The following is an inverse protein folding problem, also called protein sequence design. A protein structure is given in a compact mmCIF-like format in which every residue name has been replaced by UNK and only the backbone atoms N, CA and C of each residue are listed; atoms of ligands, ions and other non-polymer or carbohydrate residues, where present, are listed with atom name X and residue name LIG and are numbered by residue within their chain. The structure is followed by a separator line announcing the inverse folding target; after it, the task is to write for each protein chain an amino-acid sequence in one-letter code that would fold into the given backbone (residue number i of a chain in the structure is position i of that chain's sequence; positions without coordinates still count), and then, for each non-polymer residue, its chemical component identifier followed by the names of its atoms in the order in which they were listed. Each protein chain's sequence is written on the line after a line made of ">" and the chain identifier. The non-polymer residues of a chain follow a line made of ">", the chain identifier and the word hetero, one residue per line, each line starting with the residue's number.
data_IF_924505143918
#
_entry.id   IF_924505143918
#
_cell.length_a   1.000
_cell.length_b   1.000
_cell.length_c   1.000
_cell.angle_alpha   90.00
_cell.angle_beta   90.00
_cell.angle_gamma   90.00
#
_symmetry.space_group_name_H-M   'P 1'
#
loop_
_entity.id
_entity.type
_entity.pdbx_description
1 polymer ?
#
# COMPACT_ATOMS: atom_id res chain seq x y z
N UNK A 1 21.00 9.50 15.90
CA UNK A 1 19.53 10.24 14.96
C UNK A 1 19.50 9.22 14.02
N UNK A 2 20.29 8.86 13.31
CA UNK A 2 19.76 7.71 12.49
C UNK A 2 19.71 6.49 12.48
N UNK A 3 20.14 5.47 13.49
CA UNK A 3 19.26 4.11 14.39
C UNK A 3 17.48 4.71 14.76
N UNK A 4 17.52 5.83 15.06
CA UNK A 4 16.60 6.46 15.68
C UNK A 4 15.41 6.51 14.52
N UNK A 5 15.62 7.82 13.21
CA UNK A 5 15.27 6.90 11.76
C UNK A 5 14.62 6.06 11.47
N UNK A 6 15.52 5.08 11.37
CA UNK A 6 15.49 3.72 10.36
C UNK A 6 14.19 2.72 11.45
N UNK A 7 14.69 3.10 13.14
CA UNK A 7 13.45 2.14 14.06
C UNK A 7 12.14 3.07 14.24
N UNK A 8 11.86 4.51 13.95
CA UNK A 8 10.89 4.96 14.05
C UNK A 8 9.58 4.81 12.44
N UNK A 9 10.03 3.92 11.91
CA UNK A 9 9.13 4.12 10.17
C UNK A 9 7.93 3.34 10.81
N UNK A 10 7.64 4.65 10.70
CA UNK A 10 5.63 4.14 10.19
C UNK A 10 5.31 3.88 11.64
N UNK A 11 6.03 4.40 12.37
CA UNK A 11 5.39 4.95 14.07
C UNK A 11 3.77 5.27 14.41
N UNK A 12 3.85 6.48 13.49
CA UNK A 12 2.71 7.38 13.69
C UNK A 12 1.30 7.01 13.11
N UNK A 13 1.30 5.75 13.21
CA UNK A 13 0.07 5.13 12.44
C UNK A 13 -1.09 4.02 13.75
N UNK A 14 -2.04 4.86 13.92
CA UNK A 14 -2.88 4.08 15.50
C UNK A 14 -2.76 3.03 15.67
N UNK A 15 -3.09 2.38 14.34
CA UNK A 15 -3.23 0.96 14.37
C UNK A 15 -2.40 -0.05 14.19
N UNK A 16 -0.92 0.39 14.00
CA UNK A 16 -0.32 -0.34 13.45
C UNK A 16 0.12 -1.66 14.16
N UNK A 17 0.10 -2.13 14.95
CA UNK A 17 0.30 -3.18 15.95
C UNK A 17 -1.05 -4.59 15.38
N UNK A 18 -1.68 -4.02 14.53
CA UNK A 18 -3.22 -4.78 13.64
C UNK A 18 -3.21 -4.88 12.30
N UNK A 19 -2.29 -3.31 11.55
CA UNK A 19 -2.42 -3.79 9.98
C UNK A 19 -1.28 -4.37 9.53
N UNK A 20 -1.47 -4.99 8.77
CA UNK A 20 -0.78 -6.06 8.10
C UNK A 20 -0.51 -6.39 6.64
N UNK A 21 0.59 -5.83 6.20
CA UNK A 21 0.84 -6.22 4.16
C UNK A 21 0.59 -7.99 4.14
N UNK A 22 -0.39 -7.85 3.21
CA UNK A 22 -0.19 -9.39 2.91
C UNK A 22 0.40 -9.60 1.42
N UNK A 23 1.23 -10.38 1.87
CA UNK A 23 2.37 -10.81 0.77
C UNK A 23 2.11 -12.23 0.25
N UNK A 24 1.63 -12.66 -1.05
CA UNK A 24 1.37 -13.94 -1.79
C UNK A 24 3.09 -14.71 -1.47
N UNK A 25 2.63 -16.12 -1.33
CA UNK A 25 3.66 -17.02 -1.41
C UNK A 25 3.28 -18.25 -2.80
N UNK A 26 4.64 -17.82 -3.98
CA UNK A 26 4.58 -19.05 -4.30
C UNK A 26 5.44 -20.63 -4.64
N UNK A 27 5.01 -21.55 -4.99
CA UNK A 27 6.13 -22.61 -5.39
C UNK A 27 5.35 -23.16 -6.48
N UNK A 28 6.15 -23.60 -7.43
CA UNK A 28 6.45 -24.40 -8.47
C UNK A 28 6.81 -25.89 -8.26
N UNK A 29 6.38 -26.88 -8.97
CA UNK A 29 7.09 -27.98 -9.07
C UNK A 29 7.69 -28.43 -7.94
N UNK A 30 7.09 -28.58 -6.47
CA UNK A 30 8.51 -28.24 -4.92
C UNK A 30 9.13 -27.48 -4.80
N UNK A 31 9.43 -26.88 -5.89
CA UNK A 31 10.63 -25.82 -6.35
C UNK A 31 11.11 -25.19 -4.57
N UNK A 32 11.23 -23.98 -4.88
CA UNK A 32 11.67 -23.21 -3.93
C UNK A 32 10.76 -22.18 -3.44
N UNK A 33 9.83 -21.88 -2.14
CA UNK A 33 8.54 -21.13 -1.79
C UNK A 33 9.44 -19.45 -2.09
N UNK A 34 8.69 -18.86 -2.85
CA UNK A 34 8.59 -17.32 -3.21
C UNK A 34 7.64 -16.55 -2.14
N UNK A 35 8.45 -15.53 -1.97
CA UNK A 35 7.67 -14.56 -0.94
C UNK A 35 7.83 -12.99 -2.04
N UNK A 36 6.25 -12.57 -2.13
CA UNK A 36 6.23 -11.77 -3.10
C UNK A 36 5.49 -10.49 -2.37
N UNK A 37 5.63 -9.52 -2.05
CA UNK A 37 5.34 -8.19 -1.73
C UNK A 37 3.90 -7.79 -2.71
N UNK A 38 3.13 -8.69 -2.99
CA UNK A 38 1.84 -7.88 -3.71
C UNK A 38 1.45 -9.31 -3.88
N UNK A 39 -0.17 -8.95 -4.43
CA UNK A 39 -1.08 -9.85 -4.29
C UNK A 39 -2.01 -9.14 -6.09
N UNK A 40 -2.67 -10.93 -6.11
CA UNK A 40 -3.69 -9.75 -7.38
C UNK A 40 -4.98 -9.24 -6.62
N UNK A 41 -5.47 -8.55 -7.40
CA UNK A 41 -6.49 -7.71 -7.67
C UNK A 41 -7.94 -7.75 -6.32
N UNK A 42 -8.64 -9.26 -6.63
CA UNK A 42 -9.58 -9.44 -5.94
C UNK A 42 -9.54 -10.10 -4.88
N UNK A 43 -7.64 -10.58 -4.54
CA UNK A 43 -7.21 -11.35 -2.85
C UNK A 43 -7.32 -10.74 -1.43
N UNK A 44 -7.24 -9.38 -1.40
CA UNK A 44 -7.80 -8.96 0.09
C UNK A 44 -9.20 -8.46 0.43
N UNK A 45 -9.95 -8.07 -0.90
CA UNK A 45 -11.45 -7.64 -0.64
C UNK A 45 -12.47 -9.18 -0.21
N UNK A 46 -11.94 -10.55 -1.08
CA UNK A 46 -12.35 -11.54 -1.25
C UNK A 46 -11.85 -12.28 0.49
N UNK A 47 -11.06 -11.95 0.91
CA UNK A 47 -10.55 -12.68 1.91
C UNK A 47 -11.06 -11.56 3.47
N UNK A 48 -11.34 -10.46 3.11
CA UNK A 48 -12.02 -9.99 4.35
C UNK A 48 -13.45 -10.93 4.04
N UNK A 49 -14.17 -11.07 3.10
CA UNK A 49 -15.65 -11.88 2.98
C UNK A 49 -16.00 -12.87 3.54
N UNK A 50 -14.55 -13.74 3.59
CA UNK A 50 -14.54 -15.13 3.90
C UNK A 50 -13.58 -15.26 5.18
N UNK A 51 -12.62 -14.32 5.91
CA UNK A 51 -12.04 -14.49 7.29
C UNK A 51 -12.93 -13.39 8.21
N UNK A 52 -13.68 -13.74 8.83
CA UNK A 52 -14.69 -13.17 9.77
C UNK A 52 -13.15 -11.85 10.95
N UNK A 53 -11.92 -12.36 11.32
CA UNK A 53 -10.97 -11.63 12.14
C UNK A 53 -10.56 -10.62 11.53
N UNK A 54 -10.31 -10.53 9.85
CA UNK A 54 -9.95 -9.38 8.72
C UNK A 54 -11.28 -8.29 9.79
N UNK A 55 -11.20 -7.48 9.98
CA UNK A 55 -12.07 -5.91 10.49
C UNK A 55 -12.18 -5.07 9.03
N UNK A 56 -11.03 -4.96 8.59
CA UNK A 56 -11.15 -3.87 7.20
C UNK A 56 -9.75 -4.58 6.25
N UNK A 57 -9.98 -4.51 4.84
CA UNK A 57 -9.00 -4.02 4.17
C UNK A 57 -8.85 -2.98 3.36
N UNK A 58 -7.22 -2.57 2.93
CA UNK A 58 -7.44 -2.16 1.58
C UNK A 58 -6.47 -2.34 0.32
N UNK A 59 -6.02 -1.96 -0.81
CA UNK A 59 -5.14 -2.10 -1.77
C UNK A 59 -5.12 -0.78 -2.39
N UNK A 60 -3.31 -0.51 -3.25
CA UNK A 60 -3.37 0.38 -3.96
C UNK A 60 -2.21 -0.59 -5.11
N UNK A 61 -2.14 -0.10 -6.67
CA UNK A 61 -0.96 -0.53 -6.77
C UNK A 61 -0.15 1.11 -7.42
N UNK A 62 0.93 1.02 -7.74
CA UNK A 62 1.96 2.23 -8.01
C UNK A 62 2.17 2.35 -9.39
N UNK A 63 1.64 3.67 -10.02
CA UNK A 63 2.23 3.82 -11.21
C UNK A 63 3.35 4.69 -11.38
N UNK A 64 4.16 4.89 -9.95
CA UNK A 64 5.58 5.52 -10.50
C UNK A 64 5.32 7.09 -10.24
N UNK A 65 5.93 7.60 -10.40
CA UNK A 65 6.33 9.38 -10.37
C UNK A 65 5.26 10.03 -12.28
N UNK A 66 4.24 10.53 -11.90
CA UNK A 66 3.34 10.43 -12.76
C UNK A 66 3.58 12.59 -13.18
N UNK A 67 3.75 13.02 -14.37
CA UNK A 67 3.72 14.01 -14.99
C UNK A 67 2.48 14.45 -15.31
N UNK A 68 1.71 15.87 -14.78
CA UNK A 68 0.34 15.86 -15.39
C UNK A 68 0.47 17.63 -15.19
N UNK A 69 -0.82 17.68 -16.18
CA UNK A 69 -0.72 19.09 -16.74
C UNK A 69 -2.36 20.03 -16.46
N UNK A 70 -2.31 20.75 -15.49
CA UNK A 70 -3.18 21.56 -15.42
C UNK A 70 -4.12 22.03 -16.32
N UNK A 71 -5.64 21.73 -16.78
CA UNK A 71 -6.22 21.84 -17.99
C UNK A 71 -6.19 23.23 -18.04
N UNK A 72 -6.19 24.60 -17.14
CA UNK A 72 -6.84 25.25 -16.81
C UNK A 72 -5.51 26.48 -17.35
N UNK A 73 -4.23 26.26 -15.99
CA UNK A 73 -3.52 27.17 -16.59
C UNK A 73 -2.23 26.56 -18.02
N UNK A 74 -1.85 25.11 -17.94
CA UNK A 74 -1.40 24.47 -18.74
C UNK A 74 0.50 24.38 -17.88
N UNK A 75 0.08 24.26 -16.63
CA UNK A 75 1.65 24.48 -16.10
C UNK A 75 1.30 22.23 -15.44
N UNK A 76 2.30 22.31 -15.83
CA UNK A 76 3.23 20.87 -15.11
C UNK A 76 3.66 20.76 -14.10
N UNK A 77 3.37 19.15 -12.99
CA UNK A 77 3.43 19.13 -11.76
C UNK A 77 3.84 17.76 -11.76
N UNK A 78 4.48 17.38 -10.94
CA UNK A 78 5.06 15.94 -10.83
C UNK A 78 5.25 15.32 -9.69
N UNK A 79 4.27 14.40 -9.35
CA UNK A 79 4.58 13.51 -8.15
C UNK A 79 4.45 12.25 -8.16
N UNK A 80 4.34 11.42 -6.81
CA UNK A 80 4.29 9.82 -6.87
C UNK A 80 2.97 9.46 -6.81
N UNK A 81 1.64 8.82 -7.84
CA UNK A 81 1.23 8.10 -8.02
C UNK A 81 0.58 6.86 -7.12
N UNK A 82 -0.59 6.86 -6.70
CA UNK A 82 -1.05 5.54 -6.80
C UNK A 82 -2.60 5.59 -6.75
N UNK A 83 -3.12 4.10 -7.38
CA UNK A 83 -4.67 4.10 -7.41
C UNK A 83 -5.19 3.05 -6.46
N UNK A 84 -5.57 3.71 -5.13
CA UNK A 84 -6.40 3.32 -4.09
C UNK A 84 -7.61 3.09 -4.32
N UNK A 85 -7.98 2.10 -3.12
CA UNK A 85 -9.49 2.12 -2.20
C UNK A 85 -10.02 3.37 -1.83
N UNK A 86 -11.27 3.21 -1.74
CA UNK A 86 -12.32 4.29 -0.91
C UNK A 86 -11.74 4.40 0.71
N UNK A 87 -11.27 3.09 1.09
CA UNK A 87 -11.24 2.74 2.19
C UNK A 87 -9.58 3.08 2.65
N UNK A 88 -8.54 3.55 1.78
CA UNK A 88 -7.17 3.81 1.76
C UNK A 88 -6.82 4.37 3.23
N UNK A 89 -7.84 5.36 3.99
CA UNK A 89 -7.30 6.21 4.90
C UNK A 89 -8.04 5.52 6.20
N UNK A 90 -8.69 4.83 5.98
CA UNK A 90 -8.99 3.79 7.24
C UNK A 90 -8.13 2.87 7.89
N UNK A 91 -6.80 2.62 7.00
CA UNK A 91 -5.88 1.99 7.35
C UNK A 91 -4.69 2.42 7.78
N UNK A 92 -4.52 3.23 6.55
CA UNK A 92 -3.02 4.29 6.77
C UNK A 92 -3.83 5.84 6.55
N UNK A 93 -4.24 5.98 7.79
CA UNK A 93 -4.44 7.54 8.38
C UNK A 93 -3.91 8.87 7.71
N UNK A 94 -4.62 9.48 6.92
CA UNK A 94 -3.97 10.91 7.03
C UNK A 94 -5.19 12.00 7.05
N UNK A 95 -4.35 12.75 8.09
CA UNK A 95 -5.20 13.91 7.97
C UNK A 95 -5.46 14.93 6.50
N UNK A 96 -7.19 14.62 6.49
CA UNK A 96 -7.76 15.62 5.42
C UNK A 96 -7.66 16.62 5.94
N UNK A 97 -7.13 18.01 5.19
CA UNK A 97 -6.90 19.46 4.86
C UNK A 97 -8.53 19.97 4.07
N UNK A 98 -8.78 19.55 3.29
CA UNK A 98 -9.89 19.78 2.45
C UNK A 98 -10.66 18.61 1.98
N UNK A 99 -11.90 18.47 1.84
CA UNK A 99 -12.54 17.18 1.31
C UNK A 99 -13.00 15.97 2.30
N UNK A 100 -13.47 15.10 1.70
CA UNK A 100 -13.88 14.25 2.34
C UNK A 100 -12.95 12.42 1.75
N UNK A 101 -11.86 12.19 2.03
CA UNK A 101 -11.36 10.78 1.50
C UNK A 101 -12.20 9.77 0.79
N UNK A 102 -12.89 9.36 1.63
CA UNK A 102 -13.92 8.02 1.14
C UNK A 102 -14.80 8.63 0.09
N UNK A 103 -15.05 9.19 0.42
CA UNK A 103 -16.40 10.49 -0.83
C UNK A 103 -15.30 10.56 -2.00
N UNK A 104 -14.12 10.99 -2.00
CA UNK A 104 -13.45 11.19 -3.25
C UNK A 104 -12.84 10.23 -3.69
N UNK A 105 -12.30 9.04 -3.21
CA UNK A 105 -11.90 7.95 -3.73
C UNK A 105 -13.16 7.06 -3.84
N UNK A 106 -13.82 7.26 -3.80
CA UNK A 106 -15.21 6.34 -4.27
C UNK A 106 -15.58 6.92 -5.43
N UNK A 107 -15.16 8.15 -5.82
CA UNK A 107 -15.98 9.01 -7.35
C UNK A 107 -14.62 8.55 -8.24
N UNK A 108 -15.88 8.08 -9.66
CA UNK A 108 -14.77 7.58 -10.73
C UNK A 108 -13.66 8.98 -11.25
N UNK A 109 -12.69 9.27 -11.85
CA UNK A 109 -11.42 9.87 -12.50
C UNK A 109 -11.51 11.06 -11.10
N UNK A 110 -11.80 11.05 -9.68
CA UNK A 110 -11.52 11.89 -8.75
C UNK A 110 -10.01 11.79 -7.95
N UNK A 111 -9.64 12.90 -7.49
CA UNK A 111 -8.25 12.52 -7.17
C UNK A 111 -8.27 13.48 -5.72
N UNK A 112 -6.94 12.48 -4.68
CA UNK A 112 -6.61 13.48 -3.47
C UNK A 112 -4.96 13.71 -3.93
N UNK A 113 -4.75 15.02 -3.73
CA UNK A 113 -3.65 15.80 -3.82
C UNK A 113 -2.85 15.75 -2.43
N UNK A 114 -1.66 15.88 -2.21
CA UNK A 114 -0.91 16.15 -1.20
C UNK A 114 -0.56 17.58 -0.94
N UNK A 115 -0.49 18.09 0.38
CA UNK A 115 -0.31 19.72 0.45
C UNK A 115 0.66 20.50 -0.16
N UNK A 116 1.92 19.89 -0.64
CA UNK A 116 2.69 20.32 -1.35
C UNK A 116 2.64 20.37 -2.72
N UNK A 117 1.86 19.50 -3.10
CA UNK A 117 1.13 19.37 -4.63
C UNK A 117 0.49 20.60 -4.48
N UNK A 118 -0.30 20.72 -3.79
CA UNK A 118 -1.38 21.52 -3.56
C UNK A 118 -1.25 23.47 -3.48
N UNK A 119 -0.24 23.61 -2.56
CA UNK A 119 1.04 24.64 -2.56
C UNK A 119 1.53 24.99 -3.71
N UNK A 120 2.49 23.87 -4.65
CA UNK A 120 2.99 24.39 -5.60
C UNK A 120 2.00 24.72 -6.79
N UNK A 121 0.61 24.02 -6.86
CA UNK A 121 -0.51 24.58 -8.31
C UNK A 121 -1.43 26.07 -7.74
N UNK A 122 -0.97 26.71 -6.03
CA UNK A 122 -1.59 27.57 -5.62
C UNK A 122 -3.17 27.91 -5.67
N UNK A 123 -3.60 28.91 -4.91
CA UNK A 123 -5.03 29.02 -5.13
C UNK A 123 -6.27 27.91 -4.34
N UNK A 124 -7.30 28.43 -5.18
CA UNK A 124 -8.54 27.39 -4.84
C UNK A 124 -7.87 25.79 -5.77
N UNK A 125 -7.65 24.55 -5.09
CA UNK A 125 -7.38 23.68 -5.91
C UNK A 125 -8.66 22.37 -6.37
N UNK A 126 -9.37 22.73 -5.58
CA UNK A 126 -10.77 21.79 -5.47
C UNK A 126 -11.74 22.12 -6.49
N UNK A 127 -12.17 21.02 -7.46
CA UNK A 127 -12.86 20.98 -8.61
C UNK A 127 -11.67 21.34 -9.81
N UNK A 128 -10.37 21.66 -9.76
CA UNK A 128 -9.61 21.96 -11.14
C UNK A 128 -9.22 21.01 -11.53
N UNK A 129 -9.15 20.85 -13.07
CA UNK A 129 -8.50 19.21 -13.82
C UNK A 129 -7.68 19.28 -14.06
N UNK A 130 -7.08 18.16 -14.56
CA UNK A 130 -5.21 17.83 -15.01
C UNK A 130 -5.98 16.90 -15.95
N UNK A 131 -5.08 16.33 -16.66
CA UNK A 131 -4.49 14.79 -17.56
C UNK A 131 -3.58 14.28 -16.89
N UNK A 132 -2.92 13.23 -17.57
CA UNK A 132 -1.65 12.45 -17.17
C UNK A 132 -1.25 12.42 -18.36
N UNK A 133 0.38 12.99 -18.43
CA UNK A 133 1.05 12.81 -19.80
C UNK A 133 1.29 11.83 -20.27
N UNK A 134 1.62 10.48 -19.94
CA UNK A 134 1.21 8.99 -20.19
C UNK A 134 -0.19 8.63 -20.50
N UNK A 135 -1.57 9.31 -20.08
CA UNK A 135 -2.46 8.85 -20.87
C UNK A 135 -3.07 10.17 -21.23
N UNK A 136 -2.98 10.75 -22.24
CA UNK A 136 -3.55 11.77 -22.71
C UNK A 136 -4.98 11.72 -23.04
N UNK A 137 -6.03 12.75 -22.53
CA UNK A 137 -7.37 12.58 -22.78
C UNK A 137 -8.23 11.73 -21.82
N UNK A 138 -7.53 11.86 -20.62
CA UNK A 138 -7.88 11.31 -18.93
C UNK A 138 -7.91 12.51 -18.30
N UNK A 139 -8.89 13.21 -18.40
CA UNK A 139 -9.50 14.37 -17.43
C UNK A 139 -9.47 13.71 -15.80
N UNK A 140 -8.70 14.24 -14.95
CA UNK A 140 -9.10 14.03 -13.73
C UNK A 140 -9.06 15.03 -12.90
N UNK A 141 -10.23 15.17 -11.63
CA UNK A 141 -10.56 16.49 -10.94
C UNK A 141 -10.02 16.25 -9.90
N UNK A 142 -9.26 17.21 -9.14
CA UNK A 142 -8.99 17.34 -7.67
C UNK A 142 -10.30 17.30 -6.73
N UNK A 143 -10.26 16.90 -5.82
CA UNK A 143 -11.60 16.37 -4.78
C UNK A 143 -10.80 16.71 -3.54
N UNK A 144 -9.90 16.98 -3.20
CA UNK A 144 -9.43 16.44 -1.78
C UNK A 144 -8.02 17.07 -1.62
N UNK A 145 -7.41 17.58 -0.46
CA UNK A 145 -5.93 17.81 -0.18
C UNK A 145 -5.58 17.07 1.33
N UNK A 146 -4.85 16.23 1.14
CA UNK A 146 -4.01 15.56 2.54
C UNK A 146 -3.00 16.25 3.10
N UNK A 147 -2.77 16.17 4.21
CA UNK A 147 -1.25 16.30 5.04
C UNK A 147 -0.38 15.28 4.53
N UNK A 148 0.99 15.41 4.22
CA UNK A 148 1.80 14.84 3.90
C UNK A 148 2.03 14.07 5.12
N UNK A 149 2.42 12.37 5.18
CA UNK A 149 3.09 11.72 6.02
C UNK A 149 4.68 12.12 6.24
N UNK A 150 4.94 12.26 7.78
CA UNK A 150 6.22 11.88 7.97
C UNK A 150 7.69 11.62 7.02
N UNK A 151 8.70 11.81 7.03
CA UNK A 151 9.61 11.80 5.96
C UNK A 151 10.01 9.84 5.98
N UNK A 152 9.93 9.02 7.40
CA UNK A 152 10.09 7.97 7.91
C UNK A 152 8.74 6.90 7.74
N UNK A 153 8.10 7.22 6.32
CA UNK A 153 6.92 6.86 6.06
C UNK A 153 7.57 5.37 4.92
N UNK A 154 7.06 4.77 4.82
CA UNK A 154 7.14 3.95 3.37
C UNK A 154 5.62 4.21 2.53
N UNK A 155 5.04 4.80 3.08
CA UNK A 155 3.55 5.18 2.10
C UNK A 155 3.65 6.77 1.77
N UNK A 156 4.53 6.88 1.06
CA UNK A 156 4.56 8.29 0.96
C UNK A 156 4.03 8.83 -0.96
N UNK A 157 2.69 9.13 -1.01
CA UNK A 157 2.06 9.34 -2.14
C UNK A 157 1.83 10.97 -2.42
N UNK A 158 1.63 11.03 -3.64
CA UNK A 158 1.79 12.70 -3.63
C UNK A 158 -0.03 12.84 -4.80
N UNK A 159 -0.45 11.81 -5.18
CA UNK A 159 -1.41 12.03 -6.08
C UNK A 159 -2.06 10.06 -5.73
N UNK A 160 -3.54 10.70 -5.13
CA UNK A 160 -4.13 9.26 -4.80
C UNK A 160 -5.21 9.34 -5.65
N UNK A 161 -5.27 8.25 -6.56
CA UNK A 161 -6.55 8.12 -7.67
C UNK A 161 -7.53 7.16 -7.40
N UNK A 162 -8.59 7.66 -7.16
CA UNK A 162 -9.84 6.28 -6.87
C UNK A 162 -9.34 5.64 -7.47
N UNK A 163 -10.24 3.82 -7.06
CA UNK A 163 -9.93 2.70 -7.30
C UNK A 163 -10.99 2.24 -8.29
N UNK A 164 -12.40 3.36 -8.16
CA UNK A 164 -13.14 3.61 -9.04
C UNK A 164 -12.90 3.29 -10.60
N UNK A 165 -11.60 4.09 -10.66
CA UNK A 165 -11.08 4.56 -11.99
C UNK A 165 -10.33 3.32 -12.71
N UNK A 166 -9.70 2.55 -12.06
CA UNK A 166 -8.95 1.76 -12.15
C UNK A 166 -9.05 0.93 -14.09
N UNK A 167 -10.06 0.65 -14.47
CA UNK A 167 -10.35 0.46 -15.44
C UNK A 167 -9.82 1.55 -16.73
N UNK A 168 -10.28 2.65 -16.29
CA UNK A 168 -9.38 3.26 -16.98
C UNK A 168 -7.83 3.70 -17.63
N UNK A 169 -7.18 3.12 -16.50
CA UNK A 169 -5.77 3.10 -16.70
C UNK A 169 -4.84 1.28 -16.59
N UNK A 170 -6.20 0.66 -16.47
CA UNK A 170 -5.68 -0.80 -16.82
C UNK A 170 -6.67 -1.64 -16.83
N UNK A 171 -5.90 -3.19 -17.30
CA UNK A 171 -7.37 -3.76 -17.61
C UNK A 171 -8.40 -4.05 -16.83
N UNK A 172 -9.71 -3.91 -17.12
CA UNK A 172 -10.65 -3.40 -16.40
C UNK A 172 -10.87 -4.73 -15.28
N UNK A 173 -11.03 -6.23 -15.74
CA UNK A 173 -10.84 -7.25 -14.63
C UNK A 173 -10.04 -7.44 -13.28
N UNK A 174 -8.58 -6.32 -13.83
CA UNK A 174 -7.42 -5.90 -12.58
C UNK A 174 -7.82 -6.30 -11.23
N UNK A 175 -8.76 -5.09 -11.12
CA UNK A 175 -9.44 -5.01 -9.49
C UNK A 175 -9.98 -6.27 -8.88
N UNK A 176 -10.47 -7.04 -9.70
CA UNK A 176 -11.01 -8.27 -9.19
C UNK A 176 -11.04 -9.74 -9.45
N UNK A 177 -9.27 -9.26 -10.18
CA UNK A 177 -8.67 -10.97 -10.61
C UNK A 177 -8.33 -11.89 -9.57
N UNK A 178 -8.18 -12.86 -9.16
CA UNK A 178 -7.40 -13.55 -8.25
C UNK A 178 -6.35 -14.42 -8.73
N UNK A 179 -5.72 -14.37 -9.46
CA UNK A 179 -4.95 -14.99 -10.00
C UNK A 179 -3.84 -13.92 -11.14
N UNK A 180 -2.32 -14.53 -11.11
CA UNK A 180 -2.04 -13.85 -12.14
C UNK A 180 -1.87 -12.53 -12.53
N UNK A 181 -2.24 -11.51 -11.86
CA UNK A 181 -2.16 -9.93 -11.74
C UNK A 181 -1.74 -9.84 -10.56
N UNK A 182 -0.48 -9.62 -10.36
CA UNK A 182 0.36 -9.12 -8.80
C UNK A 182 0.84 -8.25 -8.96
N UNK A 183 -0.02 -7.35 -9.09
CA UNK A 183 0.52 -5.76 -8.87
C UNK A 183 0.03 -4.91 -7.40
N UNK A 184 -0.88 -5.32 -6.89
CA UNK A 184 -1.68 -4.88 -5.65
C UNK A 184 -0.55 -5.00 -4.14
N UNK A 185 -0.52 -4.08 -3.46
CA UNK A 185 0.39 -3.97 -2.50
C UNK A 185 -1.03 -4.24 -1.62
N UNK A 186 -1.85 -4.77 -0.59
CA UNK A 186 -2.55 -4.76 -0.11
C UNK A 186 -2.25 -4.83 1.32
N UNK A 187 -3.05 -4.39 2.22
CA UNK A 187 -3.62 -4.42 3.51
C UNK A 187 -4.65 -4.96 4.50
N UNK A 188 -4.54 -5.83 5.48
CA UNK A 188 -5.24 -6.04 5.93
C UNK A 188 -5.20 -5.68 7.93
N UNK A 189 -6.06 -4.92 7.90
CA UNK A 189 -6.54 -4.58 9.69
C UNK A 189 -7.38 -5.75 10.44
N UNK A 190 -6.65 -6.10 11.21
CA UNK A 190 -6.98 -7.31 12.03
C UNK A 190 -8.36 -6.91 13.00
N UNK A 191 -9.09 -7.26 13.64
CA UNK A 191 -9.82 -7.27 15.09
C UNK A 191 -8.70 -7.45 16.25
N UNK A 192 -8.89 -6.66 17.33
CA UNK A 192 -7.99 -6.62 18.78
C UNK A 192 -8.43 -7.88 19.05
N UNK A 193 -6.79 -8.45 19.18
CA UNK A 193 -6.95 -9.22 19.94
C UNK A 193 -6.36 -10.58 19.10
N UNK A 194 -7.03 -10.66 17.58
CA UNK A 194 -6.48 -11.94 16.73
C UNK A 194 -5.17 -11.82 16.87
N UNK A 195 -4.45 -13.16 16.55
CA UNK A 195 -3.32 -13.56 16.44
C UNK A 195 -3.13 -13.93 14.96
N UNK A 196 -2.25 -13.17 14.23
CA UNK A 196 -2.36 -13.28 12.60
C UNK A 196 -1.85 -14.61 12.12
N UNK A 197 -0.67 -15.41 12.83
CA UNK A 197 -0.18 -16.94 12.78
C UNK A 197 -1.68 -17.78 13.63
N UNK A 198 -2.80 -17.25 13.57
CA UNK A 198 -3.82 -18.56 14.14
C UNK A 198 -5.03 -18.34 13.06
N UNK A 199 -4.65 -17.65 11.96
CA UNK A 199 -5.26 -17.30 10.44
C UNK A 199 -4.91 -18.50 9.51
N UNK A 200 -3.65 -19.27 9.61
CA UNK A 200 -3.75 -20.45 8.70
C UNK A 200 -4.61 -21.31 8.17
N UNK A 201 -4.99 -21.64 9.14
CA UNK A 201 -6.21 -22.88 8.34
C UNK A 201 -7.37 -21.93 7.67
N UNK A 202 -7.98 -20.43 8.06
CA UNK A 202 -8.54 -19.59 6.93
C UNK A 202 -7.83 -19.28 6.13
N UNK A 203 -6.84 -18.89 5.74
CA UNK A 203 -5.54 -18.63 4.96
C UNK A 203 -6.36 -20.22 3.70
N UNK A 204 -5.07 -21.05 4.30
CA UNK A 204 -5.87 -22.74 3.49
C UNK A 204 -6.96 -22.16 2.95
N UNK A 205 -7.88 -22.60 3.87
CA UNK A 205 -9.37 -22.66 3.06
C UNK A 205 -9.77 -21.55 2.29
N UNK A 206 -9.62 -20.51 2.68
CA UNK A 206 -9.50 -19.11 1.55
C UNK A 206 -8.68 -19.48 0.44
N UNK A 207 -7.30 -19.75 -0.02
CA UNK A 207 -6.88 -20.54 -1.15
C UNK A 207 -7.85 -21.33 -1.87
N UNK A 208 -7.88 -22.46 -1.44
CA UNK A 208 -8.89 -23.58 -1.69
C UNK A 208 -10.35 -23.29 -2.40
N UNK A 209 -10.63 -22.06 -2.40
CA UNK A 209 -11.91 -21.61 -2.48
C UNK A 209 -11.42 -21.44 -3.60
N UNK A 210 -11.03 -20.80 -4.28
CA UNK A 210 -10.49 -20.30 -5.43
C UNK A 210 -9.75 -20.83 -5.91
N UNK A 211 -8.42 -21.66 -6.10
CA UNK A 211 -7.50 -22.45 -6.53
C UNK A 211 -7.34 -23.83 -5.61
N UNK A 212 -8.22 -24.69 -5.77
CA UNK A 212 -8.56 -25.88 -5.50
C UNK A 212 -6.98 -26.89 -5.28
N UNK A 213 -6.86 -27.87 -4.47
CA UNK A 213 -5.98 -28.60 -4.31
C UNK A 213 -5.36 -29.32 -5.83
N UNK A 214 -6.85 -30.00 -6.33
CA UNK A 214 -6.93 -30.76 -7.56
C UNK A 214 -6.48 -29.37 -8.70
N UNK A 215 -6.63 -28.84 -8.77
CA UNK A 215 -5.63 -27.38 -9.62
C UNK A 215 -4.41 -27.07 -9.65
N UNK A 216 -4.13 -26.88 -7.83
CA UNK A 216 -2.58 -26.99 -8.06
C UNK A 216 -1.80 -28.16 -8.08
N UNK A 217 -2.25 -29.31 -7.84
CA UNK A 217 -1.85 -30.12 -8.00
C UNK A 217 -1.54 -30.97 -9.96
N UNK A 218 -2.22 -30.32 -10.67
CA UNK A 218 -2.41 -30.65 -11.96
C UNK A 218 -1.44 -29.67 -12.69
N UNK A 219 -1.54 -28.18 -11.87
CA UNK A 219 -0.15 -27.29 -12.93
C UNK A 219 1.13 -27.59 -12.03
N UNK A 220 1.06 -27.92 -10.72
CA UNK A 220 2.36 -27.96 -9.85
C UNK A 220 2.73 -26.80 -9.16
N UNK A 221 1.60 -25.98 -9.24
CA UNK A 221 1.57 -24.46 -8.66
C UNK A 221 0.92 -24.20 -7.07
N UNK A 222 1.53 -24.37 -6.31
CA UNK A 222 0.87 -24.11 -5.45
C UNK A 222 1.07 -22.49 -4.94
N UNK A 223 -0.21 -21.86 -4.34
CA UNK A 223 0.00 -20.28 -3.17
C UNK A 223 -0.78 -20.63 -2.22
N UNK A 224 0.12 -19.65 -1.48
CA UNK A 224 -0.55 -19.16 0.12
C UNK A 224 -0.39 -17.51 0.37
N UNK A 225 -0.53 -17.00 1.55
CA UNK A 225 -0.98 -16.03 2.11
C UNK A 225 0.27 -15.68 2.97
N UNK A 226 0.67 -14.94 3.26
CA UNK A 226 1.60 -14.17 5.08
C UNK A 226 1.22 -12.68 5.17
N UNK A 227 1.42 -12.52 6.69
CA UNK A 227 0.95 -11.54 7.23
C UNK A 227 2.23 -10.64 7.89
N UNK A 228 2.44 -9.90 7.19
CA UNK A 228 3.68 -9.17 7.55
C UNK A 228 3.48 -7.44 8.38
N UNK A 229 3.48 -7.37 9.60
CA UNK A 229 3.53 -6.47 10.60
C UNK A 229 3.58 -5.21 9.85
N UNK A 230 2.69 -4.08 9.50
CA UNK A 230 3.53 -2.72 9.40
C UNK A 230 4.48 -2.22 9.77
N UNK A 231 4.34 -2.27 11.72
CA UNK A 231 5.84 -1.06 12.31
C UNK A 231 7.19 -2.71 11.29
N UNK A 232 6.54 -4.01 11.22
CA UNK A 232 7.91 -4.70 10.77
C UNK A 232 8.68 -4.19 9.12
N UNK A 233 7.99 -3.93 8.59
CA UNK A 233 8.10 -3.84 7.02
C UNK A 233 9.17 -3.15 6.78
N UNK A 234 9.73 -2.02 7.30
CA UNK A 234 10.97 -1.29 7.23
C UNK A 234 11.95 -1.91 7.84
N UNK A 235 11.67 -2.35 9.18
CA UNK A 235 12.56 -2.51 10.23
C UNK A 235 13.17 -3.76 10.26
N UNK A 236 12.62 -4.58 8.95
CA UNK A 236 12.99 -6.17 9.19
C UNK A 236 13.88 -5.93 7.29
N UNK A 237 13.90 -5.06 6.64
CA UNK A 237 15.00 -5.11 5.60
C UNK A 237 15.83 -5.46 5.95
N UNK A 238 16.84 -6.22 4.89
CA UNK A 238 18.62 -6.45 5.44
C UNK A 238 19.18 -5.30 5.77
N UNK A 239 18.70 -4.28 4.95
CA UNK A 239 20.02 -3.17 5.05
C UNK A 239 19.79 -2.15 5.69
N UNK A 240 18.40 -2.14 6.54
CA UNK A 240 18.47 -1.99 7.75
C UNK A 240 18.60 -2.45 9.25
N UNK A 241 18.44 -4.07 8.90
CA UNK A 241 19.51 -4.53 10.16
C UNK A 241 20.34 -4.34 9.94
N UNK A 242 20.97 -4.81 9.39
CA UNK A 242 22.99 -4.60 9.14
C UNK A 242 23.26 -3.08 9.41
N UNK A 243 22.55 -1.90 9.12
CA UNK A 243 22.95 -0.76 9.48
C UNK A 243 22.56 -0.89 11.07
N UNK A 244 21.61 -0.64 11.62
CA UNK A 244 21.19 -0.74 13.12
C UNK A 244 22.57 -1.55 13.85
N UNK A 245 22.54 -2.79 13.24
CA UNK A 245 23.69 -3.67 13.76
C UNK A 245 24.63 -2.99 13.84
N UNK A 246 25.61 -2.70 12.73
CA UNK A 246 26.78 -1.82 13.24
C UNK A 246 27.11 -0.75 13.72
N UNK A 247 25.80 0.09 13.94
CA UNK A 247 25.98 1.22 14.32
C UNK A 247 25.80 1.26 16.16
N UNK A 248 24.67 0.04 16.04
CA UNK A 248 24.66 -0.10 17.87
C UNK A 248 26.16 -0.50 18.30
N UNK A 249 26.72 -2.03 17.53
CA UNK A 249 28.48 -2.08 18.06
C UNK A 249 29.06 -0.70 18.09
N UNK A 250 29.66 0.11 16.82
CA UNK A 250 29.94 1.12 17.17
C UNK A 250 29.92 2.07 18.64
N UNK A 251 28.63 2.51 18.59
CA UNK A 251 27.86 3.16 19.99
C UNK A 251 28.74 2.20 21.15
N UNK A 252 28.35 1.25 21.46
CA UNK A 252 28.56 0.37 22.60
C UNK A 252 30.12 0.31 22.51
N UNK A 253 31.50 0.25 21.44
CA UNK A 253 32.41 0.44 21.67
C UNK A 253 32.98 1.81 21.83
N UNK A 254 32.39 2.60 21.51
CA UNK A 254 32.61 4.26 22.10
C UNK A 254 32.04 4.44 23.66
N UNK A 255 31.24 3.98 24.15
CA UNK A 255 31.22 4.31 25.06
C UNK A 255 31.72 3.12 26.33
N UNK A 256 32.02 1.87 25.93
CA UNK A 256 33.29 1.20 26.42
C UNK A 256 34.54 1.85 26.88
N UNK A 257 35.14 2.42 25.37
CA UNK A 257 36.66 2.72 25.59
C UNK A 257 36.45 4.23 26.29
N UNK A 258 34.88 4.77 26.62
CA UNK A 258 35.15 6.22 27.67
C UNK A 258 34.67 6.05 28.85
N UNK A 259 34.41 5.26 29.19
CA UNK A 259 34.43 4.33 31.04
C UNK A 259 35.49 3.77 31.30
N UNK A 260 36.46 3.68 30.59
CA UNK A 260 37.80 2.82 30.99
C UNK A 260 38.71 3.96 30.72
#
# INVERSE_FOLDING_TARGET
>A
AKVYFEQSYDDFYPDRDRVYQVWAKYQQNGGELKDYPQTSGGIAPTMQQQIPEIETVTRYTSFGDWTFTMTDTKMKYSGRCIIADSCFFDILPRPMLIGNAKEVLSTPMYVLISSRIAKNIGGDVIGKNFTVDSSPGRTMTIGGVFEEVPENSHSRYDVIVSMASAGRFMWEGSPTNMLGNDRYISYVKLHKGVNPLALEEQVHTFVNSYFPPEEQQKTGFNIGFSFHELDGLHKELPQVKRMTWILSLLAFALIFTAVM
#
